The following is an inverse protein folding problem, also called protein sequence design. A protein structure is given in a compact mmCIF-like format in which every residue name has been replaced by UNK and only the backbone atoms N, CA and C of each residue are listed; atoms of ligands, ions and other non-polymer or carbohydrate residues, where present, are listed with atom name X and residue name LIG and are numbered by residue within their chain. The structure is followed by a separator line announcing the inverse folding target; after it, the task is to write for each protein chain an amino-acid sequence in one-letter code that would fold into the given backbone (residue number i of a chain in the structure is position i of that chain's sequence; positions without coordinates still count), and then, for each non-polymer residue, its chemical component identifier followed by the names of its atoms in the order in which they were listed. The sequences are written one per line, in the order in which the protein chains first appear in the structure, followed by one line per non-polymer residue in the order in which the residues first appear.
data_IF_456189622430
#
_entry.id   IF_456189622430
#
_cell.length_a   1.000
_cell.length_b   1.000
_cell.length_c   1.000
_cell.angle_alpha   90.00
_cell.angle_beta   90.00
_cell.angle_gamma   90.00
#
_symmetry.space_group_name_H-M   'P 1'
#
loop_
_entity.id
_entity.type
_entity.pdbx_description
1 polymer ?
#
# COMPACT_ATOMS: atom_id res chain seq x y z
N UNK A 1 0.76 15.38 2.75
CA UNK A 1 1.09 14.32 3.57
C UNK A 1 0.65 14.86 5.09
N UNK A 2 1.20 13.63 6.00
CA UNK A 2 0.59 13.96 7.41
C UNK A 2 1.79 14.00 8.12
N UNK A 3 1.95 15.45 8.80
CA UNK A 3 2.92 15.49 9.74
C UNK A 3 2.62 15.08 11.29
N UNK A 4 3.19 14.65 11.92
CA UNK A 4 3.25 14.83 13.30
C UNK A 4 3.68 15.95 13.93
N UNK A 5 2.70 15.99 15.30
CA UNK A 5 3.22 16.90 16.47
C UNK A 5 5.19 17.64 16.56
N UNK A 6 5.59 16.47 16.54
CA UNK A 6 7.18 16.44 16.71
C UNK A 6 8.20 17.32 15.52
N UNK A 7 7.30 17.68 14.52
CA UNK A 7 7.60 18.09 13.19
C UNK A 7 7.40 19.77 12.88
N UNK A 8 5.90 20.18 13.65
CA UNK A 8 5.95 21.48 13.86
C UNK A 8 6.61 22.58 13.52
N UNK A 9 7.90 22.56 14.09
CA UNK A 9 8.73 23.68 13.60
C UNK A 9 9.87 23.04 13.13
N UNK A 10 9.93 21.83 12.47
CA UNK A 10 11.29 21.82 11.96
C UNK A 10 11.11 22.67 10.47
N UNK A 11 12.38 22.09 9.52
CA UNK A 11 12.63 22.79 8.87
C UNK A 11 12.50 22.14 7.10
N UNK A 12 11.53 22.82 6.18
CA UNK A 12 11.46 22.34 4.81
C UNK A 12 12.64 21.87 4.18
N UNK A 13 12.88 20.65 3.53
CA UNK A 13 13.26 20.26 2.68
C UNK A 13 13.66 21.23 1.08
N UNK A 14 12.57 21.79 0.77
CA UNK A 14 12.46 22.54 -0.66
C UNK A 14 12.03 23.86 0.13
N UNK A 15 12.66 24.49 0.31
CA UNK A 15 12.79 26.26 0.50
C UNK A 15 12.00 26.76 -0.81
N UNK A 16 10.97 27.75 -0.43
CA UNK A 16 10.31 27.99 -1.63
C UNK A 16 9.66 29.29 -0.78
N UNK A 17 9.45 30.55 -1.57
CA UNK A 17 8.51 31.71 -1.09
C UNK A 17 6.91 30.80 -0.30
N UNK A 18 6.47 29.58 -1.14
CA UNK A 18 4.79 29.46 -0.45
C UNK A 18 5.18 28.94 0.73
N UNK A 19 6.36 28.50 1.34
CA UNK A 19 6.64 28.02 3.20
C UNK A 19 6.70 29.23 3.94
N UNK A 20 6.54 30.90 3.41
CA UNK A 20 6.97 31.67 4.21
C UNK A 20 5.26 32.44 4.71
N UNK A 21 5.25 32.80 5.90
CA UNK A 21 4.12 33.43 6.60
C UNK A 21 3.45 34.16 6.08
N UNK A 22 4.15 35.72 4.50
CA UNK A 22 3.78 36.31 3.65
C UNK A 22 3.35 35.90 2.49
N UNK A 23 3.38 34.45 1.91
CA UNK A 23 2.97 33.74 1.25
C UNK A 23 1.98 34.30 0.10
N UNK A 24 1.15 34.71 1.19
CA UNK A 24 -1.01 35.20 0.19
C UNK A 24 -0.63 36.71 0.03
N UNK A 25 0.64 37.64 0.21
CA UNK A 25 0.37 38.46 0.04
C UNK A 25 1.41 39.26 -1.66
N UNK A 26 0.66 38.90 -2.40
CA UNK A 26 1.19 39.08 -3.76
C UNK A 26 1.86 40.07 -3.69
N UNK A 27 1.35 41.41 -3.10
CA UNK A 27 2.12 42.65 -3.59
C UNK A 27 3.28 42.91 -2.41
N UNK A 28 3.43 42.21 -1.44
CA UNK A 28 4.45 42.35 -0.68
C UNK A 28 5.70 41.44 -0.69
N UNK A 29 5.83 40.63 -1.95
CA UNK A 29 6.76 39.25 -2.04
C UNK A 29 7.88 39.90 -2.15
N UNK A 30 8.11 40.95 -2.46
CA UNK A 30 9.67 41.69 -2.58
C UNK A 30 10.07 41.86 -1.22
N UNK A 31 9.11 42.20 -0.21
CA UNK A 31 9.83 42.23 1.32
C UNK A 31 10.03 40.26 1.72
N UNK A 32 11.12 39.65 1.36
CA UNK A 32 11.09 38.35 1.85
C UNK A 32 11.11 38.17 3.50
N UNK A 33 9.84 37.30 3.83
CA UNK A 33 9.90 36.67 5.19
C UNK A 33 10.25 35.88 5.37
N UNK A 34 11.33 35.61 6.23
CA UNK A 34 12.00 34.37 6.88
C UNK A 34 11.48 33.49 7.29
N UNK A 35 10.42 33.75 8.29
CA UNK A 35 9.51 33.17 8.96
C UNK A 35 8.64 32.07 8.23
N UNK A 36 8.96 30.85 8.89
CA UNK A 36 7.99 29.86 8.07
C UNK A 36 6.44 29.85 8.48
N UNK A 37 5.53 29.17 7.74
CA UNK A 37 4.27 29.09 8.38
C UNK A 37 4.23 28.33 8.72
N UNK A 38 2.63 28.16 9.86
CA UNK A 38 3.12 27.18 11.25
C UNK A 38 2.34 26.18 10.74
N UNK A 39 2.91 24.92 11.50
CA UNK A 39 2.45 23.54 11.24
C UNK A 39 2.98 22.57 9.99
N UNK A 40 2.07 21.82 9.05
CA UNK A 40 2.56 21.16 8.29
C UNK A 40 2.28 21.97 6.99
N UNK A 41 1.70 23.37 6.91
CA UNK A 41 1.93 24.11 5.90
C UNK A 41 3.24 24.57 5.49
N UNK A 42 4.20 24.94 6.48
CA UNK A 42 5.70 24.84 6.21
C UNK A 42 6.20 24.01 5.24
N UNK A 43 5.60 22.83 4.51
CA UNK A 43 6.51 22.17 4.39
C UNK A 43 6.04 21.37 2.63
N UNK A 44 4.99 22.72 2.69
CA UNK A 44 3.97 23.06 1.39
C UNK A 44 5.55 23.16 0.23
N UNK A 45 5.51 22.45 -0.95
CA UNK A 45 6.29 22.42 -2.19
C UNK A 45 5.51 23.51 -3.39
N UNK A 46 6.21 23.99 -4.28
CA UNK A 46 5.91 24.27 -5.55
C UNK A 46 4.73 23.69 -6.20
N UNK A 47 3.42 23.90 -6.44
CA UNK A 47 1.97 23.32 -6.84
C UNK A 47 1.79 22.44 -5.87
N UNK A 48 1.33 22.85 -4.40
CA UNK A 48 0.97 22.34 -3.48
C UNK A 48 -0.49 21.88 -3.58
N UNK A 49 -1.20 22.39 -4.41
CA UNK A 49 -2.47 22.04 -4.81
C UNK A 49 -2.94 20.86 -6.07
N UNK A 50 -2.89 19.79 -5.98
CA UNK A 50 -3.45 19.31 -7.11
C UNK A 50 -5.39 19.14 -7.26
N UNK A 51 -5.89 20.16 -7.75
CA UNK A 51 -7.49 20.28 -7.76
C UNK A 51 -8.20 19.36 -7.64
N UNK A 52 -7.79 18.30 -9.00
CA UNK A 52 -8.55 16.99 -9.48
C UNK A 52 -8.17 16.12 -8.56
N UNK A 53 -6.79 15.97 -8.14
CA UNK A 53 -6.38 14.62 -7.46
C UNK A 53 -7.18 14.63 -6.13
N UNK A 54 -6.75 15.80 -5.36
CA UNK A 54 -7.09 15.64 -3.99
C UNK A 54 -8.58 15.23 -3.61
N UNK A 55 -9.35 16.19 -4.35
CA UNK A 55 -10.89 15.17 -4.39
C UNK A 55 -11.42 14.00 -4.02
N UNK A 56 -10.61 13.18 -5.19
CA UNK A 56 -10.33 11.74 -6.00
C UNK A 56 -9.64 10.68 -4.42
N UNK A 57 -9.04 11.65 -3.88
CA UNK A 57 -8.26 10.86 -2.60
C UNK A 57 -8.93 10.75 -1.06
N UNK A 58 -9.59 12.73 -1.51
CA UNK A 58 -10.84 12.49 -0.17
C UNK A 58 -11.64 11.52 -0.35
N UNK A 59 -12.41 11.17 -1.26
CA UNK A 59 -13.45 10.23 -1.62
C UNK A 59 -12.78 8.54 -1.12
N UNK A 60 -11.94 8.54 -1.81
CA UNK A 60 -11.13 7.42 -1.40
C UNK A 60 -10.51 7.36 -0.14
N UNK A 61 -10.39 7.98 0.66
CA UNK A 61 -10.38 7.99 2.00
C UNK A 61 -11.05 8.00 2.94
N UNK A 62 -12.65 8.54 2.81
CA UNK A 62 -13.72 8.89 3.39
C UNK A 62 -14.45 7.40 3.14
N UNK A 63 -14.24 6.52 1.76
CA UNK A 63 -14.85 5.45 1.96
C UNK A 63 -13.71 4.01 2.62
N UNK A 64 -12.83 4.18 3.05
CA UNK A 64 -11.98 3.43 3.97
C UNK A 64 -12.30 3.50 5.03
N UNK A 65 -12.74 4.87 5.46
CA UNK A 65 -12.95 5.35 7.44
C UNK A 65 -14.36 4.56 7.31
N UNK A 66 -14.87 4.89 6.48
CA UNK A 66 -16.33 4.35 6.39
C UNK A 66 -16.25 2.50 6.53
N UNK A 67 -15.67 2.05 5.74
CA UNK A 67 -15.38 0.63 5.91
C UNK A 67 -14.88 0.47 7.44
N UNK A 68 -13.91 0.89 8.01
CA UNK A 68 -13.28 0.72 9.19
C UNK A 68 -12.28 0.17 8.94
N UNK A 69 -10.72 0.34 8.93
CA UNK A 69 -9.58 0.19 8.81
C UNK A 69 -9.48 -1.62 9.87
N UNK A 70 -10.13 -1.72 10.83
CA UNK A 70 -9.56 -3.13 11.37
C UNK A 70 -10.89 -4.03 11.03
N UNK A 71 -12.09 -3.73 10.38
CA UNK A 71 -12.88 -4.37 9.39
C UNK A 71 -12.08 -5.00 8.14
N UNK A 72 -11.37 -4.15 7.60
CA UNK A 72 -11.05 -4.39 6.33
C UNK A 72 -9.29 -5.45 6.79
N UNK A 73 -8.50 -5.17 7.52
CA UNK A 73 -7.94 -6.06 8.27
C UNK A 73 -8.26 -7.74 8.19
N UNK A 74 -9.43 -7.72 9.60
CA UNK A 74 -10.20 -8.88 9.91
C UNK A 74 -10.63 -9.78 8.72
N UNK A 75 -10.99 -8.88 7.41
CA UNK A 75 -11.55 -9.35 6.60
C UNK A 75 -10.21 -10.18 5.25
N UNK A 76 -9.31 -9.25 4.88
CA UNK A 76 -8.27 -9.70 4.79
C UNK A 76 -7.31 -10.94 5.77
N UNK A 77 -7.72 -10.89 6.81
CA UNK A 77 -6.83 -11.58 7.74
C UNK A 77 -7.79 -13.37 7.09
N UNK A 78 -8.64 -12.91 7.31
CA UNK A 78 -10.09 -14.40 7.57
C UNK A 78 -9.57 -15.15 5.81
N UNK A 79 -9.51 -14.18 4.34
CA UNK A 79 -8.97 -15.13 3.52
C UNK A 79 -7.63 -15.59 3.16
N UNK A 80 -6.42 -15.00 3.87
CA UNK A 80 -5.26 -15.43 4.14
C UNK A 80 -5.27 -16.37 4.87
N UNK A 81 -6.01 -16.40 6.36
CA UNK A 81 -5.76 -18.12 6.49
C UNK A 81 -6.06 -18.84 6.24
N UNK A 82 -7.28 -18.83 5.05
CA UNK A 82 -8.39 -20.10 4.59
C UNK A 82 -6.74 -20.58 3.49
N UNK A 83 -6.14 -19.46 2.73
CA UNK A 83 -4.68 -19.76 1.80
C UNK A 83 -3.59 -19.90 2.55
N UNK A 84 -3.55 -19.98 3.76
CA UNK A 84 -2.05 -20.07 4.77
C UNK A 84 -2.69 -21.74 5.46
N UNK A 85 -3.26 -22.27 5.52
CA UNK A 85 -3.84 -23.73 5.92
C UNK A 85 -4.36 -24.41 5.08
N UNK A 86 -4.41 -24.25 3.87
CA UNK A 86 -4.27 -25.14 2.47
C UNK A 86 -2.76 -25.18 2.01
N UNK A 87 -1.88 -23.98 1.91
CA UNK A 87 -1.09 -24.34 1.15
C UNK A 87 0.57 -24.75 2.12
N UNK A 88 0.38 -24.43 3.44
CA UNK A 88 1.87 -24.40 4.05
C UNK A 88 1.66 -25.91 3.97
N UNK A 89 0.98 -26.84 4.09
CA UNK A 89 1.41 -28.92 4.27
C UNK A 89 1.57 -29.25 2.49
N UNK A 90 1.59 -27.87 1.67
CA UNK A 90 2.77 -28.17 0.16
C UNK A 90 3.91 -27.45 0.35
N UNK A 91 4.53 -27.53 1.66
CA UNK A 91 5.99 -26.35 1.52
C UNK A 91 5.77 -25.29 1.20
N UNK A 92 4.87 -24.72 1.08
CA UNK A 92 4.61 -23.36 0.67
C UNK A 92 4.98 -22.68 2.12
N UNK A 93 6.15 -21.50 2.26
CA UNK A 93 6.68 -20.72 3.48
C UNK A 93 5.69 -19.45 3.62
N UNK A 94 5.67 -18.86 4.24
CA UNK A 94 5.19 -17.77 4.61
C UNK A 94 5.73 -17.16 5.55
N UNK A 95 5.86 -15.02 5.74
CA UNK A 95 6.58 -14.49 6.54
C UNK A 95 6.47 -15.15 8.08
N UNK A 96 7.27 -14.64 8.91
CA UNK A 96 7.17 -14.85 10.50
C UNK A 96 5.66 -13.96 10.64
N UNK A 97 5.12 -14.45 11.68
CA UNK A 97 3.86 -14.07 11.95
C UNK A 97 4.37 -12.86 12.45
N UNK A 98 5.30 -12.38 13.13
CA UNK A 98 5.52 -11.18 13.74
C UNK A 98 5.79 -9.90 11.94
N UNK A 99 6.02 -10.18 10.92
CA UNK A 99 6.15 -9.15 10.00
C UNK A 99 4.66 -9.59 9.05
N UNK A 100 4.06 -10.49 9.47
CA UNK A 100 2.85 -10.99 8.21
C UNK A 100 1.46 -9.90 8.47
N UNK A 101 1.62 -9.47 7.30
CA UNK A 101 0.17 -8.73 6.69
C UNK A 101 -0.70 -9.10 6.09
N UNK A 102 -1.79 -9.30 6.25
CA UNK A 102 -2.94 -10.12 5.82
C UNK A 102 -3.29 -9.38 4.43
N UNK A 103 -3.01 -8.11 3.97
CA UNK A 103 -3.22 -7.63 2.47
C UNK A 103 -1.87 -7.20 1.70
N UNK A 104 -0.95 -8.12 2.02
CA UNK A 104 0.33 -7.64 1.19
C UNK A 104 1.38 -8.97 2.07
N UNK A 105 1.52 -9.99 1.61
CA UNK A 105 2.79 -11.35 2.10
C UNK A 105 3.00 -11.82 0.96
N UNK A 106 3.84 -12.90 0.82
CA UNK A 106 4.64 -13.49 -0.05
C UNK A 106 4.08 -15.20 0.12
N UNK A 107 3.97 -15.47 -0.76
CA UNK A 107 4.33 -17.27 -0.57
C UNK A 107 5.77 -17.65 -1.09
N UNK A 108 6.30 -18.27 -0.20
CA UNK A 108 7.83 -18.53 -0.45
C UNK A 108 7.52 -19.95 -1.45
N UNK A 109 7.79 -20.58 -2.56
CA UNK A 109 7.44 -20.92 -3.51
C UNK A 109 9.30 -22.35 -3.24
N UNK A 110 8.82 -23.49 -3.84
CA UNK A 110 9.53 -24.43 -3.22
C UNK A 110 10.62 -24.71 -4.44
N UNK A 111 11.63 -24.97 -4.22
CA UNK A 111 12.81 -24.56 -5.12
C UNK A 111 13.10 -25.65 -6.39
N UNK A 112 12.21 -26.43 -6.32
CA UNK A 112 11.66 -27.25 -7.42
C UNK A 112 10.65 -27.27 -8.50
N UNK A 113 9.83 -26.09 -7.90
CA UNK A 113 9.01 -24.65 -8.48
C UNK A 113 9.93 -23.92 -9.27
N UNK A 114 9.62 -23.63 -10.63
CA UNK A 114 9.74 -22.45 -11.27
C UNK A 114 8.93 -20.78 -11.31
N UNK A 115 9.22 -19.83 -10.35
CA UNK A 115 8.15 -19.33 -10.12
C UNK A 115 7.70 -18.53 -11.36
N UNK A 116 8.94 -18.38 -12.50
CA UNK A 116 8.03 -17.87 -13.52
C UNK A 116 6.91 -18.19 -13.99
N UNK A 117 7.01 -19.65 -14.55
CA UNK A 117 6.43 -20.56 -15.05
C UNK A 117 4.71 -20.76 -14.07
N UNK A 118 5.20 -20.51 -12.48
CA UNK A 118 3.48 -20.48 -11.67
C UNK A 118 3.25 -19.26 -12.17
N UNK A 119 3.93 -17.94 -12.29
CA UNK A 119 3.27 -16.55 -12.77
C UNK A 119 2.13 -16.59 -13.89
N UNK A 120 3.12 -17.40 -15.02
CA UNK A 120 2.45 -17.73 -16.50
C UNK A 120 1.24 -18.08 -16.52
N UNK A 121 1.09 -19.79 -15.61
CA UNK A 121 -0.23 -20.21 -15.25
C UNK A 121 -0.82 -19.01 -14.44
N UNK A 122 -0.40 -18.74 -13.54
CA UNK A 122 -2.21 -17.70 -13.03
C UNK A 122 -2.34 -16.63 -13.79
N UNK A 123 -1.36 -16.50 -14.42
CA UNK A 123 -1.77 -15.15 -15.37
C UNK A 123 -3.17 -15.65 -16.47
N UNK A 124 -2.59 -16.94 -16.88
CA UNK A 124 -3.53 -17.40 -17.85
C UNK A 124 -5.23 -17.69 -17.14
N UNK A 125 -4.74 -18.24 -15.80
CA UNK A 125 -6.06 -18.29 -14.90
C UNK A 125 -6.59 -16.96 -14.71
N UNK A 126 -6.09 -15.21 -14.77
CA UNK A 126 -6.53 -14.18 -14.88
C UNK A 126 -6.18 -13.93 -13.27
N UNK A 127 -5.25 -14.91 -12.81
CA UNK A 127 -4.84 -14.11 -11.35
C UNK A 127 -3.26 -13.33 -11.09
N UNK A 128 -3.38 -11.75 -11.36
CA UNK A 128 -2.56 -10.66 -11.37
C UNK A 128 -1.72 -11.36 -10.31
N UNK A 129 -0.72 -11.43 -9.94
CA UNK A 129 0.21 -11.08 -8.49
C UNK A 129 1.62 -10.80 -9.20
N UNK A 130 2.34 -10.69 -8.45
CA UNK A 130 4.54 -10.31 -8.44
C UNK A 130 5.06 -10.81 -7.95
N UNK A 131 5.83 -11.23 -8.62
CA UNK A 131 7.32 -11.79 -8.56
C UNK A 131 7.98 -11.29 -7.37
N UNK A 132 8.80 -11.74 -6.49
CA UNK A 132 9.98 -11.18 -5.81
C UNK A 132 10.98 -11.80 -5.61
N UNK A 133 11.87 -12.03 -6.51
CA UNK A 133 12.54 -13.16 -6.23
C UNK A 133 12.14 -14.46 -6.67
N UNK A 134 12.51 -15.67 -5.57
CA UNK A 134 11.53 -16.95 -5.89
C UNK A 134 10.34 -16.64 -5.17
N UNK A 135 9.70 -15.65 -4.63
CA UNK A 135 8.52 -15.78 -4.05
C UNK A 135 7.33 -14.91 -4.63
N UNK A 136 6.04 -15.24 -4.42
CA UNK A 136 4.85 -14.94 -5.18
C UNK A 136 4.25 -13.77 -4.26
N UNK A 137 4.35 -12.63 -4.09
CA UNK A 137 3.54 -11.78 -3.82
C UNK A 137 2.18 -11.50 -3.94
N UNK A 138 1.08 -11.86 -2.85
CA UNK A 138 -0.43 -11.75 -2.72
C UNK A 138 -0.60 -10.55 -1.77
N UNK A 139 -1.37 -9.60 -2.95
CA UNK A 139 -2.24 -8.77 -2.14
C UNK A 139 -3.64 -8.48 -1.95
N UNK A 140 -4.22 -8.76 -0.79
CA UNK A 140 -6.12 -9.06 -0.97
C UNK A 140 -6.58 -7.67 -0.31
N UNK A 141 -7.02 -7.53 -1.05
CA UNK A 141 -8.17 -6.01 0.10
C UNK A 141 -9.86 -7.20 -0.27
N UNK A 142 -10.66 -5.78 0.28
CA UNK A 142 -12.45 -5.89 0.20
C UNK A 142 -12.84 -6.65 -1.09
N UNK A 143 -12.72 -6.75 -1.95
CA UNK A 143 -12.83 -6.86 -3.41
C UNK A 143 -12.58 -8.16 -3.34
N UNK A 144 -11.80 -8.93 -2.88
CA UNK A 144 -11.63 -10.33 -2.54
C UNK A 144 -12.60 -11.05 -2.27
N UNK A 145 -12.91 -12.57 -2.91
CA UNK A 145 -13.60 -13.78 -2.05
C UNK A 145 -12.88 -14.92 -1.82
N UNK A 146 -13.43 -15.66 -1.44
CA UNK A 146 -12.88 -16.83 -1.39
C UNK A 146 -13.02 -17.93 -2.36
N UNK A 147 -13.87 -17.48 -3.57
CA UNK A 147 -13.42 -18.23 -4.57
C UNK A 147 -12.12 -17.47 -5.82
N UNK A 148 -11.54 -16.22 -5.03
CA UNK A 148 -10.25 -15.95 -6.07
C UNK A 148 -9.28 -16.41 -5.43
N UNK A 149 -9.46 -17.09 -3.74
CA UNK A 149 -8.10 -17.56 -3.12
C UNK A 149 -7.89 -19.22 -3.31
N UNK A 150 -9.68 -20.01 -3.19
CA UNK A 150 -9.30 -21.25 -3.99
C UNK A 150 -9.20 -21.48 -5.30
N UNK A 151 -9.50 -20.42 -6.53
CA UNK A 151 -8.74 -20.29 -7.52
C UNK A 151 -7.10 -20.22 -7.68
N UNK A 152 -6.73 -19.34 -6.73
CA UNK A 152 -5.17 -19.44 -6.65
C UNK A 152 -4.62 -20.88 -5.98
N UNK A 153 -5.14 -21.32 -5.10
CA UNK A 153 -4.61 -22.58 -4.06
C UNK A 153 -4.80 -23.44 -5.03
N UNK A 154 -5.68 -23.68 -6.27
CA UNK A 154 -5.98 -24.74 -7.08
C UNK A 154 -4.76 -24.46 -8.70
N UNK A 155 -4.12 -23.68 -8.84
CA UNK A 155 -2.99 -23.41 -9.20
C UNK A 155 -1.81 -23.99 -9.05
N UNK A 156 -1.85 -23.25 -8.01
CA UNK A 156 -0.41 -23.76 -6.97
C UNK A 156 -0.04 -25.18 -6.64
N UNK A 157 -1.40 -25.71 -6.14
CA UNK A 157 -1.11 -27.04 -5.91
C UNK A 157 -1.21 -28.07 -7.64
N UNK A 158 -1.73 -27.64 -8.53
CA UNK A 158 -1.56 -28.20 -10.17
C UNK A 158 0.26 -28.00 -10.13
N UNK A 159 1.05 -26.99 -9.93
CA UNK A 159 2.34 -26.87 -10.21
C UNK A 159 3.43 -27.98 -8.60
N UNK A 160 3.07 -28.45 -8.20
CA UNK A 160 3.53 -29.18 -7.14
C UNK A 160 3.26 -30.46 -7.50
N UNK A 161 1.98 -30.48 -8.22
CA UNK A 161 1.81 -32.52 -8.70
C UNK A 161 2.96 -32.19 -10.16
#
# INVERSE_FOLDING_TARGET
GYFSKKFKDGVPIEESWMNRTNAADFSNLTNYDIKYKSISSRYNVGQTTNFILSPIMLAGLKQINNWGISNIVDYCDQLAQNMIKKLKPLNISFENKKYFKPHLFSLGIPKEINPVNLKKRLDNEKIYVSLRGNNVRVSLNVFNNDDDIEKLICVVKKELI
#
